data_IF_961137009210
#
_entry.id   IF_961137009210
#
_cell.length_a   1.000
_cell.length_b   1.000
_cell.length_c   1.000
_cell.angle_alpha   90.00
_cell.angle_beta   90.00
_cell.angle_gamma   90.00
#
_symmetry.space_group_name_H-M   'P 1'
#
loop_
_entity.id
_entity.type
_entity.pdbx_description
1 polymer ?
#
# COMPACT_ATOMS: atom_id res chain seq x y z
N UNK A 1 4.53 -14.94 20.21
CA UNK A 1 3.86 -13.51 19.58
C UNK A 1 4.46 -13.32 18.16
N UNK A 2 3.14 -14.41 16.93
CA UNK A 2 3.55 -14.21 15.74
C UNK A 2 2.79 -12.99 15.26
N UNK A 3 4.02 -12.11 14.33
CA UNK A 3 3.49 -10.75 13.74
C UNK A 3 3.39 -11.06 12.76
N UNK A 4 2.10 -10.77 11.48
CA UNK A 4 1.96 -10.63 10.41
C UNK A 4 2.39 -9.37 9.82
N UNK A 5 4.13 -9.27 9.25
CA UNK A 5 4.26 -8.26 8.61
C UNK A 5 3.58 -7.43 7.59
N UNK A 6 2.99 -6.53 7.30
CA UNK A 6 3.05 -5.80 6.15
C UNK A 6 3.88 -5.34 5.93
N UNK A 7 4.21 -5.23 4.00
CA UNK A 7 5.58 -4.50 4.41
C UNK A 7 4.94 -3.20 3.25
N UNK A 8 4.82 -2.40 4.02
CA UNK A 8 5.06 -0.73 3.34
C UNK A 8 5.52 -0.33 2.92
N UNK A 9 6.11 -0.94 1.39
CA UNK A 9 6.99 -0.18 0.84
C UNK A 9 6.88 1.62 0.43
N UNK A 10 7.65 2.56 0.90
CA UNK A 10 7.47 3.72 0.66
C UNK A 10 7.78 4.32 -0.57
N UNK A 11 7.21 5.16 -1.43
CA UNK A 11 7.49 5.47 -2.25
C UNK A 11 7.54 7.46 -2.46
N UNK A 12 8.47 7.61 -2.31
CA UNK A 12 8.27 9.68 -2.51
C UNK A 12 7.93 9.60 -3.94
N UNK A 13 7.20 10.49 -4.49
CA UNK A 13 6.56 10.75 -5.21
C UNK A 13 7.95 11.18 -6.59
N UNK A 14 7.90 10.86 -7.86
CA UNK A 14 9.02 10.60 -8.58
C UNK A 14 9.77 10.16 -8.81
N UNK A 15 10.30 9.14 -9.62
CA UNK A 15 11.60 9.03 -10.41
C UNK A 15 11.60 7.75 -10.75
N UNK A 16 11.88 7.44 -12.04
CA UNK A 16 12.59 6.53 -12.97
C UNK A 16 12.85 5.15 -12.67
N UNK A 17 12.29 4.13 -13.64
CA UNK A 17 12.45 2.84 -13.67
C UNK A 17 14.12 2.14 -13.18
N UNK A 18 15.22 3.14 -14.06
CA UNK A 18 16.15 3.21 -13.34
C UNK A 18 17.59 2.70 -12.76
N UNK A 19 16.44 2.23 -11.37
CA UNK A 19 17.30 2.10 -10.25
C UNK A 19 16.43 0.48 -9.76
N UNK A 20 15.65 -0.37 -10.45
CA UNK A 20 15.76 -1.89 -10.13
C UNK A 20 17.01 -2.33 -10.74
N UNK A 21 17.93 -3.24 -10.69
CA UNK A 21 18.72 -4.46 -10.71
C UNK A 21 18.06 -5.22 -11.90
N UNK A 22 18.64 -5.11 -13.27
CA UNK A 22 17.94 -5.54 -14.52
C UNK A 22 17.31 -6.85 -14.17
N UNK A 23 16.43 -7.81 -14.26
CA UNK A 23 15.84 -9.22 -14.23
C UNK A 23 16.86 -10.15 -15.25
N UNK A 24 17.13 -10.84 -14.46
CA UNK A 24 18.08 -12.18 -15.30
C UNK A 24 17.73 -11.98 -16.60
N UNK A 25 18.40 -12.68 -17.56
CA UNK A 25 18.37 -13.22 -19.22
C UNK A 25 17.04 -13.67 -19.11
N UNK A 26 16.06 -13.42 -20.00
CA UNK A 26 15.19 -14.82 -20.38
C UNK A 26 15.59 -15.51 -21.50
N UNK A 27 15.17 -16.99 -21.61
CA UNK A 27 15.45 -17.62 -22.41
C UNK A 27 14.98 -17.11 -23.77
N UNK A 28 15.81 -17.10 -25.45
CA UNK A 28 15.06 -16.22 -26.62
C UNK A 28 14.20 -17.00 -26.84
N UNK A 29 13.14 -15.90 -27.50
CA UNK A 29 12.11 -16.72 -27.95
C UNK A 29 11.52 -14.92 -28.96
N UNK A 30 11.55 -15.37 -30.19
CA UNK A 30 11.39 -14.51 -31.66
C UNK A 30 10.69 -12.94 -31.05
N UNK A 31 11.85 -12.11 -32.04
CA UNK A 31 10.88 -10.73 -32.41
C UNK A 31 9.50 -10.27 -33.17
N UNK A 32 8.92 -10.13 -32.03
CA UNK A 32 7.93 -8.96 -33.44
C UNK A 32 8.17 -7.63 -32.45
N UNK A 33 8.61 -6.67 -33.53
CA UNK A 33 8.34 -5.44 -33.30
C UNK A 33 7.15 -4.50 -33.72
N UNK A 34 6.67 -4.02 -32.66
CA UNK A 34 5.66 -2.41 -32.68
C UNK A 34 5.82 -1.73 -31.74
N UNK A 35 6.37 -0.94 -32.40
CA UNK A 35 7.26 0.67 -31.62
C UNK A 35 5.63 1.16 -30.70
N UNK A 36 6.04 1.49 -29.61
CA UNK A 36 5.22 3.04 -28.72
C UNK A 36 6.14 3.99 -28.74
N UNK A 37 6.48 5.13 -29.13
CA UNK A 37 6.80 6.66 -29.17
C UNK A 37 5.76 6.77 -28.72
N UNK A 38 5.76 6.75 -26.73
CA UNK A 38 4.84 8.05 -26.20
C UNK A 38 5.88 8.53 -24.50
N UNK A 39 5.63 9.47 -24.91
CA UNK A 39 6.33 10.46 -23.85
C UNK A 39 5.62 10.09 -22.25
N UNK A 40 6.37 9.68 -21.13
CA UNK A 40 6.20 8.85 -20.25
C UNK A 40 5.19 10.43 -19.12
N UNK A 41 4.05 10.52 -18.96
CA UNK A 41 3.17 11.52 -18.29
C UNK A 41 4.21 11.96 -16.70
N UNK A 42 4.84 12.83 -16.85
CA UNK A 42 5.56 13.21 -15.23
C UNK A 42 4.26 14.42 -14.85
N UNK A 43 3.68 13.18 -13.70
CA UNK A 43 2.31 14.58 -13.06
C UNK A 43 3.36 14.98 -12.01
N UNK A 44 3.16 16.35 -12.53
CA UNK A 44 3.42 17.59 -11.64
C UNK A 44 3.20 17.71 -10.19
N UNK A 45 4.10 17.72 -9.38
CA UNK A 45 4.37 17.76 -8.07
C UNK A 45 3.27 19.03 -7.55
N UNK A 46 2.28 18.61 -6.84
CA UNK A 46 1.57 19.77 -5.92
C UNK A 46 2.71 20.41 -5.06
N UNK A 47 2.68 21.74 -5.48
CA UNK A 47 3.44 22.60 -4.50
C UNK A 47 2.41 23.57 -4.05
N UNK A 48 1.95 23.42 -2.79
CA UNK A 48 2.19 24.45 -1.54
C UNK A 48 1.74 23.41 -0.77
N UNK A 49 2.26 24.11 0.26
CA UNK A 49 1.07 23.43 1.98
C UNK A 49 0.77 24.87 3.05
N UNK A 50 -0.57 24.50 2.62
CA UNK A 50 -1.27 25.39 3.39
C UNK A 50 -1.35 24.93 4.90
N UNK A 51 -0.26 26.03 6.04
CA UNK A 51 -0.49 25.98 7.29
C UNK A 51 -2.16 26.52 7.80
N UNK A 52 -2.77 25.79 8.26
CA UNK A 52 -4.17 25.78 9.33
C UNK A 52 -5.14 25.86 8.21
N UNK A 53 -5.44 24.53 7.36
CA UNK A 53 -7.00 24.07 7.02
C UNK A 53 -7.38 22.74 8.54
N UNK A 54 -8.38 23.38 8.95
CA UNK A 54 -9.12 22.23 9.50
C UNK A 54 -9.37 21.11 8.64
N UNK A 55 -8.70 19.93 9.01
CA UNK A 55 -8.50 18.75 8.63
C UNK A 55 -9.68 17.94 8.95
N UNK A 56 -11.19 18.36 7.82
CA UNK A 56 -12.45 17.29 7.67
C UNK A 56 -11.45 15.56 7.63
N UNK A 57 -11.06 15.10 8.90
CA UNK A 57 -10.81 14.00 9.30
C UNK A 57 -12.30 12.85 8.33
N UNK A 58 -13.68 13.27 8.26
CA UNK A 58 -14.42 12.32 8.29
C UNK A 58 -14.60 12.30 6.37
N UNK A 59 -13.72 13.24 5.37
CA UNK A 59 -13.43 13.31 4.43
C UNK A 59 -11.90 12.91 3.69
N UNK A 60 -11.82 11.79 4.79
CA UNK A 60 -10.01 11.63 4.49
C UNK A 60 -10.22 10.87 2.87
N UNK A 61 -11.00 9.70 3.04
CA UNK A 61 -11.20 9.28 1.29
C UNK A 61 -11.60 10.12 0.30
N UNK A 62 -12.48 11.23 0.30
CA UNK A 62 -12.53 11.91 -0.28
C UNK A 62 -11.55 12.74 -0.98
N UNK A 63 -11.05 13.07 0.29
CA UNK A 63 -9.40 14.07 0.12
C UNK A 63 -8.59 13.53 -0.71
N UNK A 64 -8.06 11.96 -0.65
CA UNK A 64 -7.40 10.82 -1.77
C UNK A 64 -8.04 10.88 -2.77
N UNK A 65 -9.34 10.80 -3.03
CA UNK A 65 -9.31 10.19 -4.30
C UNK A 65 -10.59 11.06 -5.05
N UNK A 66 -10.88 11.85 -4.31
CA UNK A 66 -11.94 13.14 -4.84
C UNK A 66 -13.27 12.49 -5.17
N UNK A 67 -13.71 11.65 -4.49
CA UNK A 67 -15.22 10.98 -4.27
C UNK A 67 -15.51 10.13 -2.88
N UNK A 68 -16.33 10.69 -2.48
CA UNK A 68 -16.69 10.04 -0.79
C UNK A 68 -16.48 8.57 -0.77
N UNK A 69 -15.84 7.37 0.46
CA UNK A 69 -16.58 6.29 0.53
C UNK A 69 -17.46 5.87 1.08
N UNK A 70 -18.46 5.13 -0.28
CA UNK A 70 -19.64 4.59 0.46
C UNK A 70 -19.12 3.52 0.39
N UNK A 71 -18.99 2.46 1.10
CA UNK A 71 -19.50 0.82 1.96
C UNK A 71 -20.50 0.31 1.30
N UNK A 72 -21.80 0.89 1.52
CA UNK A 72 -22.94 0.62 0.95
C UNK A 72 -23.25 0.61 -0.52
N UNK A 73 -22.16 1.03 -1.02
CA UNK A 73 -21.99 1.86 -2.79
C UNK A 73 -20.65 0.98 -3.93
N UNK A 74 -20.28 -0.20 -3.29
CA UNK A 74 -19.33 -0.54 -4.00
C UNK A 74 -18.87 -0.36 -5.53
N UNK A 75 -20.48 -0.36 -6.43
CA UNK A 75 -20.42 -0.41 -7.84
C UNK A 75 -20.02 0.91 -8.56
N UNK A 76 -20.00 2.55 -7.94
CA UNK A 76 -19.59 3.67 -7.81
C UNK A 76 -18.20 3.12 -7.20
N UNK A 77 -17.93 3.05 -6.26
CA UNK A 77 -16.25 2.67 -6.08
C UNK A 77 -15.27 1.77 -7.48
N UNK A 78 -16.24 0.72 -7.68
CA UNK A 78 -15.73 -0.20 -8.35
C UNK A 78 -15.70 0.74 -9.87
N UNK A 79 -16.50 1.80 -10.34
CA UNK A 79 -16.55 2.42 -11.65
C UNK A 79 -15.36 3.25 -11.53
N UNK A 80 -15.36 4.05 -10.40
CA UNK A 80 -14.42 5.68 -10.16
C UNK A 80 -13.33 4.80 -9.70
N UNK A 81 -12.67 3.82 -9.35
CA UNK A 81 -11.19 3.46 -9.25
C UNK A 81 -11.24 2.22 -10.43
N UNK A 82 -9.97 2.31 -10.89
CA UNK A 82 -9.29 1.47 -11.45
C UNK A 82 -8.03 1.03 -11.45
N UNK A 83 -7.74 -0.49 -11.22
CA UNK A 83 -6.30 -0.90 -10.71
C UNK A 83 -6.04 -1.29 -12.28
N UNK A 84 -4.32 -1.15 -12.13
CA UNK A 84 -3.88 -1.79 -13.10
C UNK A 84 -2.40 -2.25 -12.67
N UNK A 85 -2.36 -3.82 -12.82
CA UNK A 85 -1.14 -4.63 -12.24
C UNK A 85 -0.57 -5.05 -13.47
N UNK A 86 1.29 -4.96 -12.74
CA UNK A 86 2.18 -5.41 -13.55
C UNK A 86 3.06 -6.79 -12.59
N UNK A 87 3.86 -7.22 -12.92
CA UNK A 87 4.50 -8.27 -12.81
C UNK A 87 4.74 -8.16 -10.95
N UNK A 88 5.40 -6.91 -10.82
CA UNK A 88 5.69 -6.60 -8.97
C UNK A 88 5.27 -5.15 -8.86
N UNK A 89 4.08 -5.00 -9.43
CA UNK A 89 3.77 -3.22 -9.19
C UNK A 89 1.96 -3.34 -9.15
N UNK A 90 1.53 -2.45 -8.74
CA UNK A 90 0.13 -2.41 -8.30
C UNK A 90 -0.38 -1.17 -8.67
N UNK A 91 -1.17 -0.17 -9.67
CA UNK A 91 -1.32 0.97 -10.02
C UNK A 91 -3.02 1.08 -9.21
N UNK A 92 -3.05 2.01 -8.40
CA UNK A 92 -4.83 2.35 -8.62
C UNK A 92 -4.59 3.84 -9.12
N UNK A 93 -5.90 4.25 -10.25
CA UNK A 93 -6.56 5.45 -10.97
C UNK A 93 -7.90 5.37 -10.47
N UNK A 94 -7.59 6.91 -9.97
CA UNK A 94 -9.10 7.50 -9.61
C UNK A 94 -9.84 8.55 -10.81
N UNK A 95 -10.67 7.76 -11.32
CA UNK A 95 -11.37 8.69 -12.71
C UNK A 95 -11.83 10.13 -11.97
N UNK A 96 -12.22 9.86 -10.71
CA UNK A 96 -12.79 11.39 -9.94
C UNK A 96 -11.96 12.46 -10.28
N UNK A 97 -11.02 12.42 -9.74
CA UNK A 97 -9.79 13.20 -9.72
C UNK A 97 -8.37 13.19 -10.66
N UNK A 98 -8.53 12.28 -11.71
CA UNK A 98 -7.63 12.03 -12.09
C UNK A 98 -6.34 11.55 -11.96
N UNK A 99 -5.74 11.45 -10.55
CA UNK A 99 -5.01 10.75 -10.04
C UNK A 99 -4.29 9.63 -9.39
N UNK A 100 -3.62 9.44 -10.40
CA UNK A 100 -2.54 8.10 -10.07
C UNK A 100 -1.77 7.65 -9.04
N UNK A 101 -1.82 6.32 -8.57
CA UNK A 101 -1.27 6.14 -7.32
C UNK A 101 -0.47 4.66 -7.22
N UNK A 102 0.28 4.77 -7.05
CA UNK A 102 1.13 3.39 -6.71
C UNK A 102 1.00 3.01 -5.41
N UNK A 103 0.70 1.88 -5.30
CA UNK A 103 0.72 0.53 -4.43
C UNK A 103 1.49 -0.45 -3.87
N UNK A 104 2.31 -0.34 -4.56
CA UNK A 104 3.09 -1.29 -4.89
C UNK A 104 2.88 -2.50 -5.09
N UNK A 105 3.99 -3.91 -4.45
CA UNK A 105 3.36 -5.15 -5.07
C UNK A 105 2.84 -5.89 -3.58
N UNK A 106 1.62 -6.66 -3.73
CA UNK A 106 0.99 -7.15 -2.59
C UNK A 106 1.20 -8.69 -2.61
N UNK A 107 2.10 -9.54 -2.07
CA UNK A 107 1.92 -10.90 -2.26
C UNK A 107 2.09 -11.33 -0.63
N UNK A 108 1.45 -12.82 -0.53
CA UNK A 108 1.27 -13.38 0.63
C UNK A 108 2.25 -14.32 0.90
N UNK A 109 3.16 -14.77 1.46
CA UNK A 109 4.81 -15.69 1.43
C UNK A 109 4.34 -16.81 2.99
N UNK A 110 4.75 -17.99 2.80
CA UNK A 110 4.79 -18.75 3.35
C UNK A 110 5.85 -18.95 3.89
N UNK A 111 6.30 -20.19 4.84
CA UNK A 111 7.75 -20.39 5.36
C UNK A 111 8.07 -21.18 4.60
N UNK A 112 7.52 -22.08 3.69
CA UNK A 112 7.86 -22.82 2.53
C UNK A 112 8.42 -22.24 0.94
N UNK A 113 8.08 -20.67 1.20
CA UNK A 113 8.42 -20.03 -0.11
C UNK A 113 10.02 -19.25 0.24
N UNK A 114 10.57 -19.45 1.39
CA UNK A 114 11.79 -18.80 2.09
C UNK A 114 12.60 -19.66 2.38
N UNK A 115 12.82 -20.97 1.43
CA UNK A 115 13.56 -22.66 1.67
C UNK A 115 14.98 -22.16 0.66
N UNK A 116 14.80 -21.22 -0.27
CA UNK A 116 15.83 -20.04 -1.10
C UNK A 116 16.21 -18.49 -0.92
N UNK A 117 16.72 -18.50 0.29
CA UNK A 117 16.80 -16.51 0.49
C UNK A 117 17.66 -16.36 -0.98
N UNK A 118 17.31 -15.55 -1.68
CA UNK A 118 18.35 -15.07 -2.79
C UNK A 118 19.82 -14.21 -2.03
N UNK A 119 20.67 -14.83 -2.77
CA UNK A 119 21.89 -14.17 -2.27
C UNK A 119 21.80 -12.50 -2.21
N UNK A 120 22.02 -12.03 -1.46
CA UNK A 120 21.74 -10.43 -1.15
C UNK A 120 23.38 -9.88 -1.37
N UNK A 121 23.24 -8.93 -1.93
CA UNK A 121 24.95 -8.89 -2.26
C UNK A 121 25.10 -7.52 -2.11
N UNK A 122 24.01 -7.10 -0.92
CA UNK A 122 23.78 -6.16 0.02
C UNK A 122 23.19 -6.42 1.02
N UNK A 123 24.37 -6.57 2.46
CA UNK A 123 23.30 -6.93 3.19
C UNK A 123 22.13 -5.98 4.01
N UNK A 124 21.76 -4.60 3.43
CA UNK A 124 21.10 -3.83 4.01
C UNK A 124 21.41 -3.29 5.57
N UNK A 125 20.42 -2.52 5.56
CA UNK A 125 21.26 -1.69 7.26
C UNK A 125 19.22 -1.84 7.81
N UNK A 126 19.50 -2.07 9.53
CA UNK A 126 18.47 -2.10 10.65
C UNK A 126 18.94 -0.67 11.44
N UNK A 127 17.50 0.08 10.87
CA UNK A 127 17.43 1.43 11.79
C UNK A 127 16.85 0.87 12.52
N UNK A 128 16.97 1.74 13.72
CA UNK A 128 16.00 1.03 15.46
C UNK A 128 16.35 2.69 16.10
N UNK A 129 14.88 3.24 15.93
CA UNK A 129 14.18 4.51 16.31
C UNK A 129 14.07 4.29 17.83
N UNK A 130 14.42 4.66 18.82
CA UNK A 130 14.00 4.78 20.03
C UNK A 130 13.40 5.95 20.65
N UNK A 131 11.86 6.02 21.04
CA UNK A 131 11.37 7.32 21.47
C UNK A 131 11.07 7.01 23.17
N UNK A 132 11.02 8.39 23.74
CA UNK A 132 10.41 8.10 25.12
C UNK A 132 9.07 8.33 25.33
N UNK A 133 8.18 8.30 24.11
CA UNK A 133 6.92 8.58 24.25
C UNK A 133 6.82 10.46 24.11
N UNK A 134 6.28 11.29 24.42
CA UNK A 134 5.42 12.42 24.03
C UNK A 134 7.35 13.36 24.95
N UNK A 135 8.08 12.69 25.88
CA UNK A 135 8.95 13.49 25.76
C UNK A 135 10.53 12.94 24.97
N UNK A 136 10.00 12.41 23.67
CA UNK A 136 11.04 12.69 23.05
C UNK A 136 11.55 13.71 22.50
N UNK A 137 12.75 14.20 21.71
CA UNK A 137 13.12 15.20 21.40
C UNK A 137 12.54 15.68 19.82
N UNK A 138 12.39 15.02 19.19
CA UNK A 138 11.79 14.48 17.92
C UNK A 138 10.43 13.36 18.05
N UNK A 139 9.57 13.90 17.95
CA UNK A 139 8.19 13.17 17.68
C UNK A 139 7.66 12.67 16.48
N UNK A 140 8.79 13.80 15.16
CA UNK A 140 8.84 13.41 13.64
C UNK A 140 9.19 12.09 13.66
N UNK A 141 10.35 11.55 14.23
CA UNK A 141 11.18 10.71 13.76
C UNK A 141 10.35 9.39 14.27
N UNK A 142 9.19 9.43 15.51
CA UNK A 142 8.78 8.24 15.54
C UNK A 142 6.87 7.96 15.14
N UNK A 143 7.11 9.02 14.17
CA UNK A 143 5.66 8.93 13.68
C UNK A 143 5.90 8.73 12.07
N UNK A 144 5.27 7.28 12.41
CA UNK A 144 5.26 6.21 10.78
C UNK A 144 4.67 6.46 9.44
N UNK A 145 3.88 7.95 9.52
CA UNK A 145 3.77 8.39 8.51
C UNK A 145 4.57 9.43 8.14
N UNK A 146 5.16 10.69 8.71
CA UNK A 146 6.50 10.90 8.88
C UNK A 146 7.83 10.06 8.22
N UNK A 147 7.71 9.15 8.79
CA UNK A 147 9.02 8.18 8.66
C UNK A 147 8.68 7.81 7.07
N UNK A 148 7.37 7.18 6.77
CA UNK A 148 7.00 7.02 5.51
C UNK A 148 6.93 7.91 3.66
N UNK A 149 6.37 9.11 4.71
CA UNK A 149 7.04 10.26 3.72
C UNK A 149 8.39 10.69 3.47
N UNK A 150 9.25 10.32 4.42
CA UNK A 150 10.52 10.65 4.13
C UNK A 150 11.22 10.10 2.89
N UNK A 151 12.21 10.52 2.32
CA UNK A 151 12.89 10.12 0.74
C UNK A 151 13.41 9.53 1.27
N UNK A 152 14.65 8.99 2.11
CA UNK A 152 15.56 8.67 2.64
C UNK A 152 15.57 7.20 3.48
N UNK A 153 13.79 7.68 2.78
CA UNK A 153 13.42 5.87 3.55
C UNK A 153 12.54 5.26 2.30
N UNK A 154 13.49 5.50 1.25
CA UNK A 154 12.39 4.89 0.17
C UNK A 154 13.09 3.39 -0.10
N UNK A 155 12.26 2.83 -0.56
CA UNK A 155 12.75 1.14 -0.53
C UNK A 155 12.40 0.35 0.82
N UNK A 156 12.82 0.92 1.93
CA UNK A 156 12.29 0.88 3.38
C UNK A 156 11.54 0.11 3.16
N UNK A 157 11.83 -0.99 4.57
CA UNK A 157 10.63 -1.72 4.80
C UNK A 157 10.15 -1.56 6.22
N UNK A 158 9.16 -1.62 6.67
CA UNK A 158 8.23 -0.59 7.52
C UNK A 158 6.89 -2.20 7.93
N UNK A 159 7.53 -2.37 8.98
CA UNK A 159 6.88 -3.79 9.74
C UNK A 159 5.96 -3.14 10.95
N UNK A 160 4.62 -3.75 11.15
CA UNK A 160 3.66 -3.17 11.73
C UNK A 160 3.03 -4.37 11.77
N UNK A 161 2.38 -5.07 13.35
CA UNK A 161 1.96 -5.78 13.82
C UNK A 161 0.14 -5.51 13.59
N UNK A 162 -0.26 -6.81 12.71
CA UNK A 162 -1.48 -6.96 12.34
C UNK A 162 -2.75 -8.05 12.22
N UNK A 163 -3.76 -8.09 12.33
CA UNK A 163 -4.31 -9.20 12.80
C UNK A 163 -4.43 -10.00 11.70
N UNK A 164 -3.39 -11.14 11.14
CA UNK A 164 -3.16 -11.37 10.38
C UNK A 164 -4.02 -11.51 8.82
N UNK A 165 -4.73 -11.07 8.27
CA UNK A 165 -5.53 -10.33 7.43
C UNK A 165 -5.27 -8.98 6.43
N UNK A 166 -4.11 -8.83 6.70
CA UNK A 166 -3.37 -7.79 5.93
C UNK A 166 -4.41 -6.14 6.01
N UNK A 167 -5.09 -6.36 6.62
CA UNK A 167 -6.04 -5.13 7.28
C UNK A 167 -6.10 -4.38 8.85
N UNK A 168 -6.66 -3.53 9.26
CA UNK A 168 -6.89 -3.26 10.71
C UNK A 168 -7.90 -2.96 10.78
N UNK A 169 -8.40 -3.84 12.03
CA UNK A 169 -10.00 -3.72 12.51
C UNK A 169 -9.96 -2.69 13.61
N UNK A 170 -11.01 -2.15 13.24
CA UNK A 170 -10.86 -1.17 14.95
C UNK A 170 -11.40 -1.71 16.27
N UNK A 171 -12.35 -2.60 15.75
CA UNK A 171 -13.27 -3.85 16.61
C UNK A 171 -12.99 -5.22 16.15
N UNK A 172 -13.53 -5.97 16.89
CA UNK A 172 -13.50 -7.39 16.97
C UNK A 172 -14.69 -7.90 15.98
N UNK A 173 -15.45 -6.92 15.87
CA UNK A 173 -16.85 -7.20 15.49
C UNK A 173 -17.08 -6.82 13.84
N UNK A 174 -15.67 -5.91 13.64
CA UNK A 174 -15.35 -4.82 12.00
C UNK A 174 -15.10 -5.78 10.85
N UNK A 175 -15.29 -5.35 9.69
CA UNK A 175 -15.05 -6.05 8.66
C UNK A 175 -14.80 -4.90 7.58
N UNK A 176 -13.79 -5.94 6.45
CA UNK A 176 -13.46 -5.00 5.69
C UNK A 176 -15.03 -3.93 4.67
N UNK A 177 -16.03 -4.23 5.15
CA UNK A 177 -17.67 -4.48 4.51
C UNK A 177 -17.54 -2.84 5.17
N UNK A 178 -17.17 -2.29 5.76
CA UNK A 178 -17.34 -1.69 6.65
C UNK A 178 -16.17 -0.42 6.12
N UNK A 179 -15.54 -0.44 5.37
CA UNK A 179 -14.40 0.56 4.82
C UNK A 179 -13.42 1.25 5.22
N UNK A 180 -11.98 1.87 5.03
CA UNK A 180 -10.89 2.36 5.06
C UNK A 180 -11.41 3.68 5.67
N UNK A 181 -12.18 4.49 5.51
CA UNK A 181 -12.44 5.48 5.91
C UNK A 181 -12.30 6.09 7.40
N UNK A 182 -12.69 5.31 8.08
CA UNK A 182 -13.06 4.94 10.19
C UNK A 182 -11.07 4.85 10.50
N UNK A 183 -10.34 4.22 9.44
CA UNK A 183 -8.93 4.56 10.30
C UNK A 183 -8.41 5.21 10.53
N UNK A 184 -8.77 6.73 9.74
CA UNK A 184 -8.41 7.61 10.21
C UNK A 184 -8.26 8.20 12.03
N UNK A 185 -9.93 7.60 12.84
CA UNK A 185 -9.82 8.15 14.11
C UNK A 185 -9.12 7.05 14.78
N UNK A 186 -8.63 5.99 14.79
CA UNK A 186 -7.82 4.88 15.38
C UNK A 186 -6.26 5.50 15.45
N UNK A 187 -5.25 6.18 16.14
CA UNK A 187 -4.13 6.25 16.28
C UNK A 187 -3.45 4.83 16.52
N UNK A 188 -3.83 4.24 16.93
CA UNK A 188 -3.08 3.13 16.97
C UNK A 188 -1.98 2.93 15.87
N UNK A 189 -0.66 2.25 15.61
CA UNK A 189 -0.39 2.08 14.98
C UNK A 189 -0.42 1.08 13.59
N UNK A 190 -1.10 0.28 14.04
CA UNK A 190 -1.68 -0.48 12.48
C UNK A 190 -2.70 0.61 11.81
N UNK A 191 -3.45 1.22 11.92
CA UNK A 191 -4.29 2.19 11.02
C UNK A 191 -3.17 3.59 10.41
N UNK A 192 -2.38 3.87 11.52
CA UNK A 192 -1.47 4.69 11.15
C UNK A 192 -0.45 4.66 10.29
N UNK A 193 -0.20 3.46 10.05
CA UNK A 193 0.82 2.90 9.47
C UNK A 193 -0.08 2.50 7.89
N UNK A 194 -1.37 1.78 7.92
CA UNK A 194 -1.74 1.63 6.74
C UNK A 194 -2.76 2.65 6.16
N UNK A 195 -3.28 3.87 6.86
CA UNK A 195 -3.43 5.39 6.19
C UNK A 195 -1.85 5.92 5.23
N UNK A 196 -0.94 5.76 5.96
CA UNK A 196 0.43 6.02 5.64
C UNK A 196 1.05 5.69 4.11
N UNK A 197 0.13 4.43 3.51
CA UNK A 197 -0.22 4.21 2.67
C UNK A 197 -1.82 3.67 1.75
N UNK A 198 -2.53 5.17 1.44
CA UNK A 198 -4.04 4.63 1.52
C UNK A 198 -4.15 3.95 0.27
N UNK A 199 -3.48 3.89 -0.74
CA UNK A 199 -3.75 3.62 -2.10
C UNK A 199 -3.87 1.98 -2.06
N UNK A 200 -2.67 1.52 -1.50
CA UNK A 200 -2.54 -0.01 -1.11
C UNK A 200 -3.53 -0.67 -0.43
N UNK A 201 -4.06 0.50 0.74
CA UNK A 201 -4.85 -0.18 1.75
C UNK A 201 -6.22 -0.03 0.96
N UNK A 202 -6.36 0.47 0.12
CA UNK A 202 -7.89 0.13 -0.83
C UNK A 202 -7.42 -0.91 -1.51
N UNK A 203 -6.47 -0.82 -1.93
CA UNK A 203 -6.35 -2.20 -3.09
C UNK A 203 -6.63 -3.45 -2.50
N UNK A 204 -5.95 -3.70 -1.37
CA UNK A 204 -5.77 -4.92 -0.41
C UNK A 204 -7.59 -4.69 0.52
N UNK A 205 -8.24 -3.58 0.47
CA UNK A 205 -9.33 -4.19 0.83
C UNK A 205 -10.45 -4.18 0.01
N UNK A 206 -10.54 -3.42 -1.07
CA UNK A 206 -11.41 -3.64 -2.21
C UNK A 206 -11.11 -4.36 -3.57
N UNK A 207 -9.50 -4.79 -3.58
CA UNK A 207 -9.42 -4.84 -5.17
C UNK A 207 -8.56 -6.17 -5.37
N UNK A 208 -8.14 -6.50 -3.79
CA UNK A 208 -6.95 -7.78 -3.89
C UNK A 208 -7.59 -8.78 -4.00
N UNK A 209 -7.47 -9.49 -5.04
CA UNK A 209 -7.89 -10.86 -5.76
C UNK A 209 -7.70 -12.23 -4.43
N UNK A 210 -8.72 -12.33 -3.98
CA UNK A 210 -9.56 -13.06 -2.50
C UNK A 210 -9.91 -14.80 -3.18
N UNK A 211 -9.67 -15.76 -2.45
CA UNK A 211 -10.37 -17.09 -2.80
C UNK A 211 -9.05 -17.91 -4.01
N UNK A 212 -9.72 -19.34 -4.37
CA UNK A 212 -8.73 -20.24 -5.25
C UNK A 212 -9.42 -19.16 -6.75
N UNK A 213 -8.20 -19.94 -7.75
CA UNK A 213 -7.81 -19.29 -8.82
C UNK A 213 -9.48 -19.35 -9.56
N UNK A 214 -10.18 -20.54 -9.61
CA UNK A 214 -11.69 -20.75 -10.22
C UNK A 214 -12.54 -19.91 -9.53
N UNK A 215 -12.19 -19.44 -8.11
CA UNK A 215 -13.54 -18.42 -7.18
C UNK A 215 -13.03 -17.54 -6.99
N UNK A 216 -12.35 -16.60 -7.50
CA UNK A 216 -11.96 -15.09 -7.42
C UNK A 216 -12.66 -14.07 -7.12
N UNK A 217 -12.80 -13.95 -5.63
CA UNK A 217 -13.29 -12.64 -5.35
C UNK A 217 -12.66 -11.81 -5.24
N UNK A 218 -13.18 -10.46 -5.52
CA UNK A 218 -12.70 -8.94 -5.69
C UNK A 218 -12.45 -8.37 -4.17
N UNK A 219 -11.32 -8.01 -3.43
CA UNK A 219 -10.99 -7.23 -1.97
C UNK A 219 -11.29 -8.61 -0.89
N UNK A 220 -11.45 -8.13 0.03
CA UNK A 220 -11.89 -8.78 1.56
C UNK A 220 -12.55 -8.63 2.38
N UNK A 221 -14.09 -8.47 1.19
CA UNK A 221 -15.49 -7.93 1.82
C UNK A 221 -16.11 -9.49 2.03
N UNK A 222 -16.08 -10.48 1.10
CA UNK A 222 -16.35 -11.49 1.47
C UNK A 222 -15.97 -12.50 2.12
N UNK A 223 -14.25 -12.77 1.67
CA UNK A 223 -13.36 -13.51 2.25
C UNK A 223 -12.00 -12.93 2.38
N UNK A 224 -11.62 -13.21 3.80
CA UNK A 224 -10.37 -12.22 3.95
C UNK A 224 -8.96 -13.13 3.88
N UNK A 225 -8.31 -12.44 3.71
CA UNK A 225 -6.59 -13.02 3.55
C UNK A 225 -6.78 -13.61 5.07
N UNK A 226 -6.61 -14.93 4.97
CA UNK A 226 -6.02 -15.29 6.60
C UNK A 226 -4.86 -16.17 6.28
N UNK A 227 -3.56 -15.12 7.06
CA UNK A 227 -2.35 -16.01 7.42
C UNK A 227 -1.94 -17.27 8.40
N UNK A 228 -3.04 -17.58 8.87
CA UNK A 228 -3.12 -18.84 10.09
C UNK A 228 -3.89 -19.94 9.43
N UNK A 229 -4.48 -19.79 7.86
CA UNK A 229 -4.85 -21.02 7.24
C UNK A 229 -3.82 -22.09 6.96
N UNK A 230 -2.95 -21.57 6.82
CA UNK A 230 -1.76 -22.94 6.76
C UNK A 230 -0.86 -23.33 8.24
N UNK A 231 -1.57 -22.56 8.95
CA UNK A 231 -0.37 -22.89 10.02
C UNK A 231 -0.82 -24.08 10.87
#
# INVERSE_FOLDING_TARGET
>A
FFVSVFFVSCWSRSHRPDLMPPPPPAPPLSLASSGWQGDAPTCRAAREHPRNREINLDAFFETCFGFPEDPDDLATLYDTLRIVEGPNWVELHSKANGRCFQCGWFATKREADFKVLPEVSDPGSLSLIIGQGIQSFDLRALDVGAQQADPSNCGATFQVASGFNCLEFLHSQDSAAKGISKYIHDRTQGPAASISCTPALVYRNYFVPTGPADQRHRGQLTQQVNLLQDL
#
